data_IF_236421521159
#
_entry.id   IF_236421521159
#
_cell.length_a   1.000
_cell.length_b   1.000
_cell.length_c   1.000
_cell.angle_alpha   90.00
_cell.angle_beta   90.00
_cell.angle_gamma   90.00
#
_symmetry.space_group_name_H-M   'P 1'
#
loop_
_entity.id
_entity.type
_entity.pdbx_description
1 polymer ?
#
# COMPACT_ATOMS: atom_id res chain seq x y z
N UNK A 1 1.04 4.99 15.45
CA UNK A 1 0.39 4.09 15.31
C UNK A 1 -0.55 3.48 15.50
N UNK A 2 -1.75 2.66 15.70
CA UNK A 2 -2.51 1.33 16.09
C UNK A 2 -1.33 0.06 15.79
N UNK A 3 -1.25 -0.62 16.82
CA UNK A 3 -0.42 -1.53 16.83
C UNK A 3 -0.94 -2.73 15.79
N UNK A 4 -2.06 -2.87 15.27
CA UNK A 4 -2.30 -3.66 13.95
C UNK A 4 -1.78 -3.01 12.73
N UNK A 5 -1.80 -1.58 12.70
CA UNK A 5 -1.66 -1.18 11.35
C UNK A 5 0.03 -1.23 11.39
N UNK A 6 0.96 -0.94 12.40
CA UNK A 6 2.36 -1.27 12.31
C UNK A 6 3.00 -2.48 12.58
N UNK A 7 2.11 -3.97 12.93
CA UNK A 7 2.14 -5.11 12.14
C UNK A 7 1.97 -5.18 10.78
N UNK A 8 1.16 -4.82 10.00
CA UNK A 8 0.49 -4.76 8.65
C UNK A 8 1.61 -4.45 7.65
N UNK A 9 2.51 -3.21 8.45
CA UNK A 9 3.34 -2.27 7.25
C UNK A 9 4.46 -2.87 7.82
N UNK A 10 5.02 -3.65 8.77
CA UNK A 10 6.03 -4.93 9.16
C UNK A 10 6.04 -5.64 7.89
N UNK A 11 5.23 -6.21 8.09
CA UNK A 11 4.83 -7.38 6.89
C UNK A 11 4.50 -6.82 5.69
N UNK A 12 4.26 -5.63 5.19
CA UNK A 12 5.01 -5.27 4.08
C UNK A 12 6.43 -4.54 3.66
N UNK A 13 6.86 -4.52 4.63
CA UNK A 13 8.38 -4.27 4.26
C UNK A 13 9.16 -5.53 4.57
N UNK A 14 8.56 -6.45 5.31
CA UNK A 14 9.27 -7.95 5.02
C UNK A 14 9.33 -8.32 4.01
N UNK A 15 7.81 -8.21 2.74
CA UNK A 15 7.85 -8.85 1.84
C UNK A 15 8.31 -8.51 0.81
N UNK A 16 8.72 -9.66 -0.03
CA UNK A 16 9.30 -9.34 -1.62
C UNK A 16 8.12 -9.34 -2.26
N UNK A 17 7.27 -9.80 -2.26
CA UNK A 17 6.27 -9.32 -3.01
C UNK A 17 4.72 -9.42 -2.39
N UNK A 18 3.52 -8.71 -2.58
CA UNK A 18 2.29 -9.13 -2.01
C UNK A 18 1.10 -9.41 -2.85
N UNK A 19 1.06 -10.71 -2.02
CA UNK A 19 -0.21 -11.11 -3.03
C UNK A 19 -1.60 -10.53 -2.55
N UNK A 20 -2.95 -9.79 -3.06
CA UNK A 20 -4.09 -9.62 -3.05
C UNK A 20 -5.01 -10.27 -3.49
N UNK A 21 -5.77 -11.35 -2.95
CA UNK A 21 -6.55 -12.38 -3.25
C UNK A 21 -8.08 -11.74 -2.40
N UNK A 22 -8.90 -11.60 -3.35
CA UNK A 22 -10.49 -11.06 -3.28
C UNK A 22 -11.30 -11.41 -3.92
N UNK A 23 -12.80 -11.51 -3.71
CA UNK A 23 -14.10 -11.51 -4.67
C UNK A 23 -14.04 -10.39 -4.92
N UNK A 24 -14.74 -10.19 -6.66
CA UNK A 24 -14.82 -9.13 -6.87
C UNK A 24 -16.09 -8.59 -6.61
N UNK A 25 -16.15 -7.36 -5.45
CA UNK A 25 -17.48 -7.08 -5.53
C UNK A 25 -18.04 -5.80 -6.00
N UNK A 26 -18.81 -5.46 -6.39
CA UNK A 26 -19.02 -4.39 -6.95
C UNK A 26 -18.07 -3.31 -7.60
N UNK A 27 -17.83 -4.13 -8.34
CA UNK A 27 -16.66 -4.16 -9.76
C UNK A 27 -15.20 -3.52 -8.88
N UNK A 28 -14.98 -3.88 -7.79
CA UNK A 28 -13.81 -3.63 -6.43
C UNK A 28 -13.65 -4.42 -5.89
N UNK A 29 -12.69 -4.08 -5.29
CA UNK A 29 -12.37 -5.61 -3.85
C UNK A 29 -13.27 -4.74 -2.43
N UNK A 30 -13.58 -5.81 -1.91
CA UNK A 30 -14.39 -5.58 -0.37
C UNK A 30 -14.30 -4.80 0.67
N UNK A 31 -15.05 -4.38 0.74
CA UNK A 31 -15.01 -2.83 2.10
C UNK A 31 -14.01 -3.32 2.66
N UNK A 32 -13.67 -4.14 3.52
CA UNK A 32 -12.85 -4.81 4.34
C UNK A 32 -11.21 -5.00 4.13
N UNK A 33 -11.26 -5.13 2.74
CA UNK A 33 -9.77 -5.13 2.16
C UNK A 33 -9.72 -3.90 2.04
N UNK A 34 -10.58 -2.79 1.03
CA UNK A 34 -10.55 -1.48 0.82
C UNK A 34 -9.99 -0.53 2.65
N UNK A 35 -10.73 -0.96 3.88
CA UNK A 35 -10.79 -0.26 4.96
C UNK A 35 -9.13 -1.20 5.22
N UNK A 36 -8.51 -2.10 4.63
CA UNK A 36 -6.81 -2.30 5.36
C UNK A 36 -5.95 -1.00 4.62
N UNK A 37 -6.55 -1.13 3.01
CA UNK A 37 -5.63 -0.37 2.50
C UNK A 37 -5.57 1.38 3.08
N UNK A 38 -6.56 1.66 3.40
CA UNK A 38 -6.84 3.02 4.01
C UNK A 38 -6.00 3.23 5.16
N UNK A 39 -6.00 2.20 6.09
CA UNK A 39 -5.21 2.04 7.44
C UNK A 39 -4.05 1.71 7.32
N UNK A 40 -3.58 1.16 6.58
CA UNK A 40 -2.33 0.43 6.40
C UNK A 40 -1.18 1.68 5.80
N UNK A 41 -2.02 2.21 4.83
CA UNK A 41 -0.92 2.87 3.54
C UNK A 41 -1.34 4.45 4.12
N UNK A 42 -0.67 4.43 5.33
CA UNK A 42 -0.77 5.75 6.08
C UNK A 42 0.07 6.94 5.01
N UNK A 43 -0.13 8.18 5.88
CA UNK A 43 0.94 9.54 5.48
C UNK A 43 1.98 8.69 5.91
N UNK A 44 3.05 9.17 5.76
CA UNK A 44 4.69 9.00 5.80
C UNK A 44 5.11 7.38 6.09
N UNK A 45 4.39 6.76 4.96
CA UNK A 45 4.46 5.33 4.50
C UNK A 45 4.06 4.76 2.99
N UNK A 46 3.03 4.93 2.58
CA UNK A 46 2.56 5.24 1.61
C UNK A 46 2.07 6.09 0.56
N UNK A 47 1.95 7.31 1.03
CA UNK A 47 2.03 8.31 0.70
C UNK A 47 2.47 9.74 1.38
N UNK A 48 2.47 10.82 1.09
CA UNK A 48 3.06 12.05 1.54
C UNK A 48 4.65 11.96 1.89
N UNK A 49 5.58 10.90 1.26
CA UNK A 49 6.33 10.98 1.54
C UNK A 49 7.25 11.45 0.15
N UNK A 50 8.51 11.67 0.33
CA UNK A 50 9.49 12.85 -1.02
C UNK A 50 8.86 13.83 -0.71
N UNK A 51 9.95 15.32 -1.63
CA UNK A 51 9.86 16.49 -1.47
C UNK A 51 9.06 16.73 -2.29
N UNK A 52 8.39 18.28 -2.02
CA UNK A 52 7.94 18.52 -3.33
C UNK A 52 8.33 19.90 -3.83
N UNK A 53 9.05 19.80 -5.04
CA UNK A 53 9.71 20.90 -5.62
C UNK A 53 9.41 21.29 -7.14
N UNK A 54 10.26 21.87 -7.66
CA UNK A 54 9.64 22.00 -9.44
C UNK A 54 10.00 20.74 -10.01
N UNK A 55 11.11 20.01 -9.80
CA UNK A 55 11.26 19.14 -10.28
C UNK A 55 11.22 17.53 -9.61
N UNK A 56 10.63 17.15 -8.44
CA UNK A 56 9.95 16.26 -8.19
C UNK A 56 8.67 16.76 -6.74
N UNK A 57 7.97 15.58 -7.67
CA UNK A 57 6.67 15.38 -6.24
C UNK A 57 6.19 14.37 -5.67
N UNK A 58 7.05 14.24 -4.59
CA UNK A 58 6.68 13.43 -3.85
C UNK A 58 6.97 12.65 -4.30
N UNK A 59 7.60 10.80 -3.46
CA UNK A 59 7.99 10.00 -3.87
C UNK A 59 6.94 8.78 -4.03
N UNK A 60 6.75 8.67 -5.44
CA UNK A 60 5.49 8.03 -5.74
C UNK A 60 5.26 7.46 -7.84
N UNK A 61 4.40 6.98 -7.42
CA UNK A 61 4.67 5.92 -9.65
C UNK A 61 5.75 5.53 -9.87
N UNK A 62 6.14 4.84 -9.11
CA UNK A 62 7.26 4.10 -9.33
C UNK A 62 8.37 3.80 -8.09
N UNK A 63 8.71 5.23 -7.57
CA UNK A 63 8.97 5.15 -6.25
C UNK A 63 8.36 5.12 -4.90
N UNK A 64 8.95 5.65 -3.78
CA UNK A 64 8.48 5.23 -2.28
C UNK A 64 8.73 3.61 -1.78
N UNK A 65 8.02 3.91 -0.24
CA UNK A 65 8.54 2.76 0.34
C UNK A 65 8.79 1.81 0.24
N UNK A 66 7.72 1.10 -1.16
CA UNK A 66 7.41 0.13 -1.45
C UNK A 66 8.26 -0.18 -2.38
N UNK A 67 8.98 0.56 -2.91
CA UNK A 67 10.46 0.26 -4.05
C UNK A 67 10.75 -1.03 -4.03
N UNK A 68 10.95 -1.50 -5.40
CA UNK A 68 11.67 -2.80 -5.57
C UNK A 68 10.75 -4.37 -5.07
N UNK A 69 9.85 -3.87 -4.38
CA UNK A 69 8.96 -5.12 -3.99
C UNK A 69 7.62 -5.19 -5.26
N UNK A 70 7.45 -6.75 -5.59
CA UNK A 70 6.29 -6.91 -6.57
C UNK A 70 4.71 -6.87 -5.95
N UNK A 71 3.89 -6.75 -6.70
CA UNK A 71 2.33 -6.98 -6.24
C UNK A 71 1.61 -7.78 -7.35
N UNK A 72 0.71 -8.38 -6.47
CA UNK A 72 -0.39 -9.45 -7.81
C UNK A 72 -1.60 -9.42 -7.11
N UNK A 73 -2.57 -9.03 -7.82
CA UNK A 73 -3.61 -9.46 -7.69
C UNK A 73 -4.62 -10.58 -8.43
N UNK A 74 -5.39 -11.53 -7.24
CA UNK A 74 -5.73 -12.86 -8.03
C UNK A 74 -7.53 -12.24 -7.39
N UNK A 75 -8.11 -12.28 -8.25
CA UNK A 75 -9.65 -12.00 -8.09
C UNK A 75 -9.99 -13.17 -8.50
N UNK A 76 -11.88 -13.29 -7.62
CA UNK A 76 -12.45 -14.52 -8.20
C UNK A 76 -13.82 -13.79 -8.53
#
# INVERSE_FOLDING_TARGET
QPPDIEAEQARLLWADAVIFQFPLWWFSMPAIMKGWIERVYACGFAYGVGEHSDQHWGDRYGEGTLAGKRAMLTVT
#
